data_IF_087830038496
#
_entry.id   IF_087830038496
#
_cell.length_a   1.000
_cell.length_b   1.000
_cell.length_c   1.000
_cell.angle_alpha   90.00
_cell.angle_beta   90.00
_cell.angle_gamma   90.00
#
_symmetry.space_group_name_H-M   'P 1'
#
loop_
_entity.id
_entity.type
_entity.pdbx_description
1 polymer ?
#
# COMPACT_ATOMS: atom_id res chain seq x y z
N UNK A 1 -5.49 7.87 -45.72
CA UNK A 1 -7.07 8.28 -45.89
C UNK A 1 -8.49 7.65 -45.05
N UNK A 2 -8.62 6.44 -46.00
CA UNK A 2 -9.70 5.81 -45.50
C UNK A 2 -9.89 5.87 -43.95
N UNK A 3 -9.55 5.92 -43.01
CA UNK A 3 -9.65 6.29 -41.38
C UNK A 3 -9.49 7.36 -40.79
N UNK A 4 -9.64 8.38 -41.58
CA UNK A 4 -9.20 9.61 -40.74
C UNK A 4 -10.50 10.24 -39.95
N UNK A 5 -11.92 9.95 -40.44
CA UNK A 5 -13.03 10.17 -40.00
C UNK A 5 -13.20 9.21 -38.72
N UNK A 6 -12.84 8.04 -38.52
CA UNK A 6 -12.50 6.94 -37.45
C UNK A 6 -11.44 7.71 -36.17
N UNK A 7 -11.07 8.47 -36.90
CA UNK A 7 -9.40 8.84 -36.33
C UNK A 7 -9.62 10.26 -35.41
N UNK A 8 -10.40 10.70 -36.05
CA UNK A 8 -10.94 12.08 -35.86
C UNK A 8 -11.98 11.70 -34.67
N UNK A 9 -13.30 10.98 -34.88
CA UNK A 9 -14.31 10.52 -33.89
C UNK A 9 -13.55 10.24 -32.55
N UNK A 10 -12.77 8.86 -32.56
CA UNK A 10 -11.79 8.70 -31.46
C UNK A 10 -11.19 9.52 -30.90
N UNK A 11 -10.46 10.54 -31.55
CA UNK A 11 -9.73 11.55 -30.58
C UNK A 11 -10.77 13.09 -30.04
N UNK A 12 -11.92 13.23 -30.74
CA UNK A 12 -12.70 14.25 -29.99
C UNK A 12 -13.44 13.00 -28.57
N UNK A 13 -13.64 11.88 -28.70
CA UNK A 13 -14.12 10.83 -27.87
C UNK A 13 -13.16 11.48 -26.91
N UNK A 14 -11.71 10.90 -26.69
CA UNK A 14 -10.44 11.13 -25.60
C UNK A 14 -10.51 12.55 -25.38
N UNK A 15 -10.51 13.41 -25.88
CA UNK A 15 -10.11 14.89 -25.24
C UNK A 15 -11.36 15.20 -24.66
N UNK A 16 -12.90 14.58 -24.89
CA UNK A 16 -13.99 14.79 -24.31
C UNK A 16 -13.43 14.59 -22.58
N UNK A 17 -13.50 12.94 -23.07
CA UNK A 17 -12.85 12.14 -21.26
C UNK A 17 -11.97 12.66 -20.94
N UNK A 18 -10.81 13.46 -21.29
CA UNK A 18 -9.70 13.58 -20.45
C UNK A 18 -9.02 14.59 -20.42
N UNK A 19 -9.79 15.95 -20.99
CA UNK A 19 -9.46 17.22 -20.86
C UNK A 19 -9.98 17.94 -20.03
N UNK A 20 -9.31 17.55 -18.89
CA UNK A 20 -9.67 18.24 -17.62
C UNK A 20 -9.54 19.65 -17.20
N UNK A 21 -9.99 20.79 -16.40
CA UNK A 21 -9.58 21.85 -15.91
C UNK A 21 -7.62 22.40 -15.06
N UNK A 22 -7.41 20.72 -14.65
CA UNK A 22 -6.12 20.93 -14.18
C UNK A 22 -5.34 20.48 -15.14
N UNK A 23 -5.40 19.70 -16.34
CA UNK A 23 -4.76 18.98 -17.14
C UNK A 23 -5.18 19.76 -18.79
N UNK A 24 -5.56 20.55 -19.09
CA UNK A 24 -6.44 20.44 -20.24
C UNK A 24 -6.22 20.50 -21.51
N UNK A 25 -6.46 19.28 -23.01
CA UNK A 25 -5.85 19.44 -24.24
C UNK A 25 -5.92 20.83 -24.88
N UNK A 26 -4.74 21.19 -25.41
CA UNK A 26 -4.83 22.07 -26.25
C UNK A 26 -4.84 21.51 -28.16
N UNK A 27 -5.86 22.17 -28.64
CA UNK A 27 -6.16 21.53 -30.32
C UNK A 27 -5.41 22.51 -30.88
N UNK A 28 -4.08 22.39 -31.20
CA UNK A 28 -3.61 23.26 -32.39
C UNK A 28 -3.55 22.77 -33.80
N UNK A 29 -3.63 23.74 -34.60
CA UNK A 29 -4.09 23.75 -36.22
C UNK A 29 -2.98 23.46 -36.80
N UNK A 30 -2.20 22.21 -37.72
CA UNK A 30 -0.68 21.57 -37.67
C UNK A 30 -0.68 22.08 -39.51
N UNK A 31 -1.16 22.71 -40.18
CA UNK A 31 -1.04 22.53 -41.46
C UNK A 31 0.09 23.71 -42.18
N UNK A 32 0.43 24.93 -41.06
CA UNK A 32 1.56 25.77 -41.03
C UNK A 32 2.54 25.02 -40.26
N UNK A 33 3.80 25.25 -40.56
CA UNK A 33 4.92 24.67 -39.49
C UNK A 33 5.26 25.61 -38.83
N UNK A 34 5.19 27.37 -39.20
CA UNK A 34 5.63 28.32 -38.36
C UNK A 34 4.37 28.63 -37.11
N UNK A 35 3.45 28.47 -37.46
CA UNK A 35 2.23 28.75 -36.82
C UNK A 35 2.04 27.82 -36.17
N UNK A 36 2.01 26.44 -36.14
CA UNK A 36 2.23 25.44 -35.35
C UNK A 36 3.21 25.27 -34.11
N UNK A 37 4.13 25.87 -34.59
CA UNK A 37 5.42 25.74 -33.78
C UNK A 37 5.58 26.73 -32.22
N UNK A 38 5.21 28.14 -33.15
CA UNK A 38 4.57 28.99 -32.22
C UNK A 38 3.24 28.68 -31.44
N UNK A 39 2.36 28.71 -31.85
CA UNK A 39 1.66 28.01 -30.60
C UNK A 39 1.73 27.18 -29.89
N UNK A 40 2.56 26.18 -29.63
CA UNK A 40 3.24 25.43 -28.93
C UNK A 40 3.94 25.76 -27.93
N UNK A 41 5.01 26.54 -28.42
CA UNK A 41 5.81 27.26 -28.19
C UNK A 41 4.93 28.49 -26.48
N UNK A 42 4.10 28.86 -27.41
CA UNK A 42 3.21 30.17 -26.55
C UNK A 42 2.21 29.63 -25.17
N UNK A 43 1.77 28.37 -25.70
CA UNK A 43 0.61 27.21 -24.79
C UNK A 43 1.74 27.04 -23.78
N UNK A 44 2.93 26.40 -24.12
CA UNK A 44 3.92 25.53 -23.15
C UNK A 44 4.51 27.05 -21.87
N UNK A 45 4.79 28.03 -22.84
CA UNK A 45 5.18 29.58 -21.96
C UNK A 45 4.30 29.74 -21.23
N UNK A 46 2.72 29.77 -21.71
CA UNK A 46 1.80 30.33 -20.33
C UNK A 46 1.63 29.17 -19.35
N UNK A 47 1.69 27.88 -20.00
CA UNK A 47 1.15 26.86 -18.38
C UNK A 47 2.33 26.95 -17.61
N UNK A 48 3.67 26.99 -18.30
CA UNK A 48 5.00 27.16 -17.32
C UNK A 48 5.12 28.42 -16.44
N UNK A 49 4.76 29.63 -17.31
CA UNK A 49 4.18 30.67 -16.26
C UNK A 49 3.16 30.60 -15.26
N UNK A 50 1.87 30.01 -15.48
CA UNK A 50 0.84 29.03 -14.19
C UNK A 50 1.31 28.85 -13.30
N UNK A 51 2.34 27.53 -13.30
CA UNK A 51 2.73 26.90 -12.45
C UNK A 51 4.05 27.23 -11.52
N UNK A 52 4.50 28.74 -12.19
CA UNK A 52 5.75 29.20 -11.73
C UNK A 52 4.50 30.53 -10.58
N UNK A 53 3.52 30.91 -10.86
CA UNK A 53 2.21 31.61 -10.23
C UNK A 53 1.95 31.33 -8.69
N UNK A 54 1.12 29.75 -9.15
CA UNK A 54 1.09 28.91 -8.49
C UNK A 54 2.27 28.37 -6.80
N UNK A 55 3.32 28.36 -7.24
CA UNK A 55 4.03 28.01 -6.21
C UNK A 55 4.04 26.89 -5.80
N UNK A 56 5.45 26.05 -4.99
CA UNK A 56 5.16 24.54 -4.59
C UNK A 56 4.29 23.99 -3.78
N UNK A 57 3.17 24.94 -3.06
CA UNK A 57 1.95 24.31 -2.66
C UNK A 57 0.41 24.25 -2.70
N UNK A 58 0.10 24.54 -4.24
CA UNK A 58 -0.88 24.93 -5.03
C UNK A 58 -1.61 23.79 -5.87
N UNK A 59 -1.66 22.54 -5.46
CA UNK A 59 -1.76 21.57 -6.23
C UNK A 59 -2.80 21.60 -7.00
N UNK A 60 -3.92 22.20 -7.02
CA UNK A 60 -5.07 22.44 -7.54
C UNK A 60 -6.06 22.06 -6.71
N UNK A 61 -7.63 21.45 -7.37
CA UNK A 61 -8.19 21.08 -6.61
C UNK A 61 -8.43 19.93 -5.66
N UNK A 62 -8.34 19.70 -4.76
CA UNK A 62 -8.48 18.41 -3.87
C UNK A 62 -9.61 17.68 -4.46
N UNK A 63 -9.09 16.13 -4.68
CA UNK A 63 -10.25 15.49 -4.55
C UNK A 63 -11.55 15.97 -3.72
N UNK A 64 -13.01 15.34 -3.93
CA UNK A 64 -13.78 16.15 -3.44
C UNK A 64 -13.85 15.50 -1.67
N UNK A 65 -13.62 16.04 -1.29
CA UNK A 65 -13.66 16.20 0.28
C UNK A 65 -14.05 14.70 0.90
N UNK A 66 -13.12 14.14 1.35
CA UNK A 66 -13.22 12.30 1.62
C UNK A 66 -14.30 13.04 2.95
N UNK A 67 -15.95 12.35 2.66
CA UNK A 67 -16.71 12.52 3.70
C UNK A 67 -16.35 12.81 5.29
N UNK A 68 -16.16 14.10 5.85
CA UNK A 68 -15.68 14.27 7.11
C UNK A 68 -16.43 13.03 8.10
N UNK A 69 -15.77 12.25 8.58
CA UNK A 69 -16.49 11.35 9.71
C UNK A 69 -15.97 12.05 10.78
N UNK A 70 -16.66 12.71 11.91
CA UNK A 70 -15.92 12.85 12.89
C UNK A 70 -15.18 12.02 13.96
N UNK A 71 -14.08 12.01 14.37
CA UNK A 71 -13.20 10.79 15.34
C UNK A 71 -14.07 11.11 16.33
N UNK A 72 -15.10 10.19 16.15
CA UNK A 72 -15.82 10.39 17.40
C UNK A 72 -14.83 9.58 18.70
N UNK A 73 -14.56 9.82 19.46
CA UNK A 73 -13.99 9.65 20.79
C UNK A 73 -14.71 8.67 21.19
N UNK A 74 -14.94 7.00 21.40
CA UNK A 74 -15.58 6.22 21.60
C UNK A 74 -16.59 5.77 21.24
N UNK A 75 -16.23 5.84 19.26
CA UNK A 75 -16.77 4.62 18.96
C UNK A 75 -15.93 3.58 18.73
N UNK A 76 -16.95 1.87 18.29
CA UNK A 76 -15.98 1.13 18.48
C UNK A 76 -14.97 1.24 17.28
N UNK A 77 -13.67 0.87 17.44
CA UNK A 77 -12.56 0.24 16.77
C UNK A 77 -12.74 -0.59 16.01
N UNK A 78 -12.39 -0.85 14.38
CA UNK A 78 -12.54 -1.96 13.56
C UNK A 78 -11.24 -2.86 14.55
N UNK A 79 -10.27 -2.28 15.26
CA UNK A 79 -9.34 -3.21 16.41
C UNK A 79 -9.74 -3.81 17.36
N UNK A 80 -11.08 -3.56 18.21
CA UNK A 80 -11.31 -3.58 19.09
C UNK A 80 -12.17 -4.96 19.00
N UNK A 81 -12.24 -5.26 18.05
CA UNK A 81 -13.01 -6.43 17.38
C UNK A 81 -12.36 -7.88 17.43
N UNK A 82 -10.53 -7.45 17.35
CA UNK A 82 -9.67 -8.48 16.98
C UNK A 82 -9.73 -9.06 18.16
N UNK A 83 -9.78 -10.54 18.17
CA UNK A 83 -9.53 -11.44 19.21
C UNK A 83 -8.53 -11.90 19.60
N UNK A 84 -7.30 -11.00 20.77
CA UNK A 84 -6.47 -11.47 20.76
C UNK A 84 -5.81 -12.26 22.27
N UNK A 85 -6.78 -12.98 22.09
CA UNK A 85 -6.98 -14.60 23.14
C UNK A 85 -6.54 -15.62 22.16
N UNK A 86 -7.04 -15.55 20.92
CA UNK A 86 -6.26 -16.45 20.50
C UNK A 86 -5.06 -17.37 20.14
N UNK A 87 -4.93 -18.72 20.20
CA UNK A 87 -3.67 -19.09 20.49
C UNK A 87 -3.66 -20.66 19.45
N UNK A 88 -2.56 -21.06 19.34
CA UNK A 88 -2.20 -22.61 19.12
C UNK A 88 -0.92 -23.40 19.74
N UNK A 89 -1.48 -24.21 19.78
CA UNK A 89 -0.45 -25.33 20.75
C UNK A 89 0.77 -25.70 19.80
N UNK A 90 1.36 -25.78 20.61
CA UNK A 90 2.96 -26.19 19.70
C UNK A 90 3.51 -27.12 18.73
N UNK A 91 2.75 -28.31 19.65
CA UNK A 91 2.19 -29.39 18.45
C UNK A 91 1.85 -29.15 17.42
N UNK A 92 0.60 -28.55 17.61
CA UNK A 92 -0.40 -28.29 15.95
C UNK A 92 0.25 -27.09 15.41
N UNK A 93 1.53 -26.12 15.80
CA UNK A 93 1.78 -25.08 15.37
C UNK A 93 2.76 -25.67 14.05
N UNK A 94 3.78 -26.45 14.20
CA UNK A 94 4.40 -27.30 13.45
C UNK A 94 3.95 -27.69 11.90
N UNK A 95 2.91 -28.86 12.55
CA UNK A 95 2.15 -29.58 11.81
C UNK A 95 1.13 -28.80 10.58
N UNK A 96 0.37 -27.78 10.91
CA UNK A 96 0.01 -26.96 10.39
C UNK A 96 0.81 -25.61 9.72
N UNK A 97 2.03 -25.66 10.28
CA UNK A 97 2.67 -24.86 9.21
C UNK A 97 3.26 -25.48 7.91
N UNK A 98 3.45 -26.72 8.24
CA UNK A 98 3.68 -27.59 7.12
C UNK A 98 2.96 -27.30 5.75
N UNK A 99 1.30 -27.94 6.60
CA UNK A 99 0.24 -28.27 5.40
C UNK A 99 -0.04 -26.89 4.91
N UNK A 100 0.56 -25.40 5.54
CA UNK A 100 -0.46 -24.14 4.90
C UNK A 100 1.05 -23.73 4.15
N UNK A 101 2.37 -24.35 4.19
CA UNK A 101 3.61 -24.17 3.43
C UNK A 101 3.39 -25.15 2.24
N UNK A 102 2.50 -26.34 2.41
CA UNK A 102 2.96 -27.02 1.30
C UNK A 102 1.49 -26.51 0.31
N UNK A 103 0.66 -26.13 1.10
CA UNK A 103 -0.81 -25.37 0.30
C UNK A 103 -0.51 -24.81 -0.56
N UNK A 104 0.64 -23.50 0.25
CA UNK A 104 1.08 -22.48 -0.22
C UNK A 104 1.86 -22.29 -1.40
N UNK A 105 2.78 -23.25 -1.92
CA UNK A 105 3.53 -23.85 -2.78
C UNK A 105 2.78 -24.36 -3.96
N UNK A 106 1.68 -25.32 -3.78
CA UNK A 106 1.11 -25.73 -4.57
C UNK A 106 0.19 -24.67 -5.35
N UNK A 107 -0.58 -23.69 -4.47
CA UNK A 107 -1.55 -22.90 -5.12
C UNK A 107 -0.72 -21.73 -5.95
N UNK A 108 0.45 -21.85 -5.43
CA UNK A 108 1.65 -20.35 -6.19
C UNK A 108 2.44 -20.97 -7.33
N UNK A 109 2.63 -22.05 -7.16
CA UNK A 109 2.77 -22.89 -8.61
C UNK A 109 1.88 -22.83 -9.72
N UNK A 110 0.42 -23.40 -9.30
CA UNK A 110 -0.35 -22.79 -10.58
C UNK A 110 -0.66 -21.21 -11.28
N UNK A 111 -0.43 -20.91 -9.91
CA UNK A 111 -0.69 -18.82 -10.54
C UNK A 111 0.45 -18.38 -11.49
N UNK A 112 1.48 -18.85 -10.82
CA UNK A 112 2.77 -18.55 -11.41
C UNK A 112 2.75 -19.00 -12.54
N UNK A 113 2.61 -20.09 -13.41
CA UNK A 113 2.31 -20.83 -14.42
C UNK A 113 1.08 -20.00 -15.73
N UNK A 114 0.66 -19.01 -14.81
CA UNK A 114 -0.44 -17.94 -15.29
C UNK A 114 -0.07 -16.70 -15.56
N UNK A 115 1.15 -16.39 -15.00
CA UNK A 115 1.50 -15.25 -15.21
C UNK A 115 0.64 -14.37 -13.79
N UNK A 116 -0.10 -15.07 -13.09
CA UNK A 116 -0.53 -14.38 -11.65
C UNK A 116 0.40 -13.97 -10.66
N UNK A 117 0.91 -12.92 -10.78
CA UNK A 117 1.86 -12.82 -9.23
C UNK A 117 1.00 -12.11 -7.94
N UNK A 118 1.60 -12.00 -7.22
CA UNK A 118 0.95 -11.15 -5.83
C UNK A 118 1.73 -9.99 -4.96
N UNK A 119 1.22 -9.33 -4.35
CA UNK A 119 1.53 -7.84 -3.88
C UNK A 119 1.21 -7.81 -2.26
N UNK A 120 2.01 -8.27 -1.59
CA UNK A 120 1.86 -8.85 -0.25
C UNK A 120 2.36 -7.28 0.73
N UNK A 121 2.15 -7.27 1.43
CA UNK A 121 1.53 -5.49 2.61
C UNK A 121 1.64 -5.83 4.09
N UNK A 122 2.82 -5.70 4.35
CA UNK A 122 2.92 -5.63 6.25
C UNK A 122 2.74 -4.78 6.83
N UNK A 123 1.80 -4.48 7.33
CA UNK A 123 1.55 -3.04 8.64
C UNK A 123 1.43 -3.78 9.87
N UNK A 124 1.48 -2.88 10.64
CA UNK A 124 1.09 -3.83 12.02
C UNK A 124 1.78 -2.53 13.17
N UNK A 125 1.72 -2.83 14.39
CA UNK A 125 2.71 -1.93 15.68
C UNK A 125 4.10 -2.71 15.55
N UNK A 126 5.25 -1.80 16.14
CA UNK A 126 6.09 -2.24 16.21
C UNK A 126 6.12 -2.92 17.29
N UNK A 127 7.42 -4.12 17.24
CA UNK A 127 6.78 -5.67 17.55
C UNK A 127 6.13 -6.29 17.21
N UNK A 128 5.24 -6.14 16.48
CA UNK A 128 3.75 -6.61 16.43
C UNK A 128 4.35 -8.65 15.44
N UNK A 129 5.56 -8.32 14.92
CA UNK A 129 5.96 -9.63 14.43
C UNK A 129 6.20 -10.02 13.08
N UNK A 130 5.69 -8.58 11.98
CA UNK A 130 5.85 -8.64 10.70
C UNK A 130 7.09 -9.58 10.30
N UNK A 131 8.27 -8.85 10.31
CA UNK A 131 9.42 -10.27 9.53
C UNK A 131 9.48 -11.33 9.83
N UNK A 132 8.72 -11.80 11.18
CA UNK A 132 8.67 -13.32 11.19
C UNK A 132 7.05 -14.17 10.97
N UNK A 133 6.60 -13.36 10.49
CA UNK A 133 5.79 -13.94 9.44
C UNK A 133 5.98 -14.22 8.23
N UNK A 134 6.30 -13.01 8.02
CA UNK A 134 7.32 -13.25 6.11
C UNK A 134 8.25 -13.85 6.22
N UNK A 135 9.16 -14.36 7.29
CA UNK A 135 10.11 -15.51 7.30
C UNK A 135 9.20 -16.93 7.10
N UNK A 136 7.80 -17.04 7.07
CA UNK A 136 7.56 -17.82 7.42
C UNK A 136 6.71 -18.53 5.58
N UNK A 137 6.68 -17.59 4.80
CA UNK A 137 6.20 -17.15 3.29
C UNK A 137 7.28 -18.28 2.70
N UNK A 138 8.02 -17.15 3.05
CA UNK A 138 9.88 -17.56 1.91
C UNK A 138 9.94 -18.78 1.89
N UNK A 139 10.04 -19.86 2.60
CA UNK A 139 9.95 -21.34 2.45
C UNK A 139 9.23 -21.48 1.75
N UNK A 140 8.18 -21.66 1.31
CA UNK A 140 7.35 -22.19 0.15
C UNK A 140 7.17 -21.62 -1.34
N UNK A 141 8.03 -21.03 -1.57
CA UNK A 141 7.91 -20.30 -2.65
C UNK A 141 9.39 -20.24 -3.45
N UNK A 142 10.09 -20.28 -4.21
CA UNK A 142 11.16 -20.44 -4.71
C UNK A 142 11.65 -18.60 -4.35
N UNK A 143 13.16 -18.49 -4.09
CA UNK A 143 13.69 -17.56 -3.98
C UNK A 143 14.10 -16.40 -4.80
N UNK A 144 13.96 -17.10 -5.56
CA UNK A 144 14.03 -16.59 -7.26
C UNK A 144 12.89 -15.40 -7.89
N UNK A 145 11.55 -16.18 -7.47
CA UNK A 145 10.61 -15.53 -7.91
C UNK A 145 9.96 -14.72 -6.50
N UNK A 146 10.65 -14.71 -5.33
CA UNK A 146 10.16 -13.55 -4.18
C UNK A 146 10.98 -13.09 -3.81
N UNK A 147 10.37 -11.36 -3.82
CA UNK A 147 11.16 -10.16 -3.04
C UNK A 147 10.64 -9.76 -2.16
N UNK A 148 11.36 -9.48 -0.84
CA UNK A 148 11.19 -9.00 0.39
C UNK A 148 11.45 -7.29 0.34
N UNK A 149 10.83 -6.14 -0.08
CA UNK A 149 11.59 -4.83 0.20
C UNK A 149 10.94 -4.32 1.47
N UNK A 150 12.02 -3.97 2.38
CA UNK A 150 11.73 -3.64 3.74
C UNK A 150 11.24 -1.59 3.43
N UNK A 151 10.12 -1.04 3.26
CA UNK A 151 10.57 0.15 2.95
C UNK A 151 10.91 0.94 4.49
N UNK A 152 11.80 2.37 4.23
CA UNK A 152 11.79 3.18 4.86
C UNK A 152 11.76 4.73 4.56
N UNK A 153 12.34 5.70 5.23
CA UNK A 153 12.72 7.11 4.87
C UNK A 153 13.02 7.05 3.48
N UNK A 154 11.90 7.73 2.53
CA UNK A 154 12.23 8.02 1.16
C UNK A 154 13.96 8.41 0.70
N UNK A 155 14.65 7.77 0.04
CA UNK A 155 15.83 8.77 -0.41
C UNK A 155 15.16 10.11 -1.21
N UNK A 156 16.07 11.21 -1.58
CA UNK A 156 16.72 12.39 -1.81
C UNK A 156 15.78 11.75 -3.45
N UNK A 157 16.14 11.17 -4.60
CA UNK A 157 15.66 10.54 -5.61
C UNK A 157 14.28 9.86 -5.31
N UNK A 158 13.39 9.52 -4.14
CA UNK A 158 12.45 9.14 -4.51
C UNK A 158 11.38 10.62 -3.87
N UNK A 159 11.99 11.31 -2.88
CA UNK A 159 11.22 12.51 -2.81
C UNK A 159 11.17 13.42 -3.66
N UNK A 160 11.79 13.23 -4.97
CA UNK A 160 11.98 14.39 -6.27
C UNK A 160 11.20 13.73 -7.28
N UNK A 161 9.96 12.94 -7.05
CA UNK A 161 9.11 12.33 -8.09
C UNK A 161 7.27 12.09 -7.10
N UNK A 162 6.46 11.98 -7.56
CA UNK A 162 5.38 11.25 -7.39
C UNK A 162 5.71 10.05 -5.91
N UNK A 163 4.78 10.50 -4.96
CA UNK A 163 4.70 9.57 -3.95
C UNK A 163 4.66 7.30 -3.94
N UNK A 164 3.65 7.46 -5.01
CA UNK A 164 3.97 6.26 -5.53
C UNK A 164 4.56 5.46 -6.46
N UNK A 165 5.62 6.37 -6.87
CA UNK A 165 6.50 6.18 -8.23
C UNK A 165 7.55 5.18 -7.26
N UNK A 166 7.94 5.49 -6.18
CA UNK A 166 8.95 4.24 -5.31
C UNK A 166 8.49 2.72 -5.21
N UNK A 167 6.70 2.76 -4.85
CA UNK A 167 6.37 1.42 -4.68
C UNK A 167 6.09 1.03 -6.34
N UNK A 168 5.83 1.36 -6.68
CA UNK A 168 5.65 1.26 -8.47
C UNK A 168 6.55 0.08 -8.98
N UNK A 169 8.14 1.16 -8.95
CA UNK A 169 9.60 0.11 -9.13
C UNK A 169 9.74 -0.57 -8.61
N UNK A 170 9.15 -1.17 -7.69
CA UNK A 170 9.34 -2.45 -6.52
C UNK A 170 8.40 -3.73 -6.78
N UNK A 171 7.12 -3.32 -8.24
CA UNK A 171 6.23 -3.95 -8.23
C UNK A 171 7.00 -5.55 -9.00
N UNK A 172 6.64 -7.05 -8.68
CA UNK A 172 7.29 -8.20 -9.25
C UNK A 172 7.07 -8.27 -11.08
N UNK A 173 7.27 -9.37 -10.77
CA UNK A 173 7.32 -9.52 -12.72
C UNK A 173 6.16 -10.11 -12.99
N UNK A 174 5.42 -10.18 -13.87
CA UNK A 174 4.36 -11.63 -14.21
C UNK A 174 4.72 -13.02 -13.47
N UNK A 175 3.74 -13.25 -12.56
CA UNK A 175 3.70 -14.98 -11.81
C UNK A 175 4.79 -14.76 -10.25
N UNK A 176 5.37 -13.10 -10.40
CA UNK A 176 6.13 -13.40 -8.75
C UNK A 176 5.59 -12.85 -7.85
N UNK A 177 6.34 -12.86 -6.51
CA UNK A 177 5.82 -12.38 -5.46
C UNK A 177 6.90 -11.24 -5.22
N UNK A 178 5.85 -9.93 -4.43
CA UNK A 178 6.42 -8.81 -4.16
C UNK A 178 6.01 -8.67 -2.59
N UNK A 179 6.95 -8.94 -1.53
CA UNK A 179 6.38 -8.53 -0.40
C UNK A 179 6.92 -7.16 0.43
N UNK A 180 6.10 -6.54 1.03
CA UNK A 180 6.32 -5.26 1.68
C UNK A 180 6.51 -4.73 3.07
N UNK A 181 7.29 -4.93 3.90
CA UNK A 181 7.59 -4.82 5.00
C UNK A 181 7.14 -3.14 5.22
N UNK A 182 6.52 -2.85 5.60
CA UNK A 182 5.80 -1.54 5.76
C UNK A 182 5.89 -1.00 4.10
N UNK A 183 5.04 0.10 3.64
CA UNK A 183 4.51 0.01 2.32
C UNK A 183 4.21 1.65 2.05
N UNK A 184 3.31 1.77 1.42
CA UNK A 184 2.25 3.15 0.55
C UNK A 184 1.68 3.60 2.00
N UNK A 185 1.24 2.33 2.50
CA UNK A 185 0.20 2.64 3.43
C UNK A 185 0.76 3.74 4.99
N UNK A 186 1.90 3.94 4.60
CA UNK A 186 3.08 4.87 5.72
C UNK A 186 2.10 6.62 5.58
N UNK A 187 2.02 6.84 4.37
CA UNK A 187 1.46 8.26 4.31
C UNK A 187 0.32 8.56 4.99
N UNK A 188 -0.53 7.26 5.53
CA UNK A 188 -1.85 7.29 6.03
C UNK A 188 -1.52 7.12 7.22
N UNK A 189 -0.45 6.78 7.49
CA UNK A 189 -0.11 6.09 9.07
C UNK A 189 1.18 6.95 9.32
N UNK A 190 2.51 6.80 9.56
CA UNK A 190 3.53 7.23 10.22
C UNK A 190 3.63 8.89 9.95
N UNK A 191 3.50 8.97 8.58
CA UNK A 191 3.65 10.57 8.03
C UNK A 191 2.64 11.31 8.08
N UNK A 192 0.83 10.81 8.31
CA UNK A 192 0.46 11.35 9.37
C UNK A 192 0.31 12.44 10.56
N UNK A 193 0.95 10.62 11.36
CA UNK A 193 0.60 11.03 12.83
C UNK A 193 2.11 12.41 13.02
N UNK A 194 2.89 12.04 12.45
CA UNK A 194 4.57 12.74 12.99
C UNK A 194 4.60 14.13 11.88
N UNK A 195 3.58 14.36 10.81
CA UNK A 195 3.48 15.60 10.33
C UNK A 195 4.48 15.45 9.19
N UNK A 196 4.72 14.48 8.66
CA UNK A 196 5.90 14.22 7.10
C UNK A 196 5.29 14.13 5.69
N UNK A 197 3.77 14.18 6.15
CA UNK A 197 2.93 14.54 4.79
C UNK A 197 1.73 15.60 5.45
N UNK A 198 1.69 16.64 4.32
CA UNK A 198 0.60 17.76 4.54
C UNK A 198 -1.12 17.17 4.93
N UNK A 199 -1.95 17.66 5.21
CA UNK A 199 -3.16 16.89 5.68
C UNK A 199 -3.87 16.99 4.31
N UNK A 200 -3.75 17.48 2.92
CA UNK A 200 -4.16 17.53 2.08
C UNK A 200 -3.34 16.22 1.16
N UNK A 201 -1.75 16.04 1.45
CA UNK A 201 -1.18 15.27 0.45
C UNK A 201 -1.91 13.25 1.62
N UNK A 202 -2.02 13.52 2.62
CA UNK A 202 -2.90 12.18 2.79
C UNK A 202 -3.97 11.97 2.92
N UNK A 203 -4.85 13.01 2.66
CA UNK A 203 -5.85 12.54 2.83
C UNK A 203 -6.45 12.39 1.38
N UNK A 204 -5.82 13.06 0.13
CA UNK A 204 -5.89 12.27 -1.50
C UNK A 204 -5.28 11.12 -1.88
N UNK A 205 -4.19 10.31 -0.55
CA UNK A 205 -3.10 9.20 -0.74
C UNK A 205 -4.60 8.29 -0.59
N UNK A 206 -5.70 8.04 0.26
CA UNK A 206 -6.52 7.02 0.68
C UNK A 206 -6.95 6.59 -1.19
N UNK A 207 -7.66 8.07 -1.67
CA UNK A 207 -8.31 7.68 -3.31
C UNK A 207 -6.78 6.71 -4.45
N UNK A 208 -6.01 7.31 -4.43
CA UNK A 208 -4.49 7.32 -5.16
C UNK A 208 -4.51 5.77 -4.30
N UNK A 209 -4.38 5.21 -3.32
CA UNK A 209 -3.90 4.12 -2.91
C UNK A 209 -4.67 2.77 -3.77
N UNK A 210 -6.23 3.00 -3.73
CA UNK A 210 -7.46 2.40 -3.91
C UNK A 210 -6.99 2.33 -5.63
N UNK A 211 -6.75 3.49 -6.34
CA UNK A 211 -6.98 3.33 -7.55
C UNK A 211 -5.33 2.35 -7.90
N UNK A 212 -4.41 2.69 -7.20
CA UNK A 212 -3.06 1.55 -7.96
C UNK A 212 -3.44 0.14 -6.97
N UNK A 213 -4.43 -0.16 -6.15
CA UNK A 213 -4.02 -1.40 -6.22
C UNK A 213 -4.90 -2.14 -6.90
N UNK A 214 -6.24 -1.40 -7.67
CA UNK A 214 -7.15 -1.83 -8.12
C UNK A 214 -6.45 -1.96 -9.79
N UNK A 215 -5.06 -0.81 -10.26
CA UNK A 215 -4.38 -1.39 -11.29
C UNK A 215 -3.80 -2.45 -11.11
N UNK A 216 -3.49 -2.94 -9.99
CA UNK A 216 -2.84 -4.65 -9.89
C UNK A 216 -3.37 -5.58 -10.00
N UNK A 217 -5.13 -5.36 -9.22
CA UNK A 217 -5.63 -6.22 -9.68
C UNK A 217 -6.35 -6.48 -10.67
N UNK A 218 -6.59 -5.57 -11.93
CA UNK A 218 -6.68 -5.68 -12.89
C UNK A 218 -5.75 -6.17 -13.93
N UNK A 219 -4.47 -5.98 -13.51
CA UNK A 219 -3.25 -6.91 -13.96
C UNK A 219 -3.27 -8.19 -13.80
N UNK A 220 -4.17 -8.53 -13.38
CA UNK A 220 -4.53 -10.22 -12.48
C UNK A 220 -3.35 -10.45 -11.54
N UNK A 221 -2.73 -9.60 -10.35
CA UNK A 221 -2.08 -10.09 -9.44
C UNK A 221 -2.96 -10.13 -7.86
N UNK A 222 -2.73 -10.65 -7.57
CA UNK A 222 -3.49 -10.42 -5.63
C UNK A 222 -2.80 -9.97 -4.92
N UNK A 223 -3.65 -8.96 -4.16
CA UNK A 223 -3.21 -7.74 -3.26
C UNK A 223 -3.50 -8.09 -2.20
N UNK A 224 -2.92 -8.59 -1.02
CA UNK A 224 -2.93 -9.32 0.29
C UNK A 224 -2.53 -8.41 1.24
N UNK A 225 -3.54 -7.33 2.60
CA UNK A 225 -2.60 -6.89 3.35
C UNK A 225 -2.90 -7.02 4.64
N UNK A 226 -1.99 -6.87 5.91
CA UNK A 226 -1.97 -7.57 6.83
C UNK A 226 -1.56 -6.44 7.67
N UNK A 227 -2.67 -6.37 8.57
CA UNK A 227 -2.32 -5.56 10.36
C UNK A 227 -1.52 -5.93 11.02
N UNK A 228 -1.19 -6.55 11.93
CA UNK A 228 -0.58 -7.47 12.92
C UNK A 228 -0.97 -6.10 13.69
N UNK A 229 -2.31 -6.68 14.44
CA UNK A 229 -2.62 -6.13 15.98
C UNK A 229 -1.77 -6.68 17.48
N UNK A 230 -1.29 -6.09 18.21
CA UNK A 230 -0.89 -6.90 19.87
C UNK A 230 -1.60 -5.41 20.37
N UNK A 231 -2.04 -5.88 22.09
CA UNK A 231 -2.39 -5.14 22.83
C UNK A 231 -0.86 -4.27 23.39
N UNK A 232 -1.05 -3.22 23.71
CA UNK A 232 0.04 -2.07 24.16
C UNK A 232 0.27 -2.92 25.42
N UNK A 233 -0.02 -3.86 26.18
CA UNK A 233 0.74 -4.75 27.46
C UNK A 233 1.87 -5.67 26.39
N UNK A 234 1.28 -6.54 25.86
CA UNK A 234 2.04 -7.36 25.05
C UNK A 234 3.00 -6.44 24.16
N UNK A 235 3.44 -5.36 23.31
CA UNK A 235 4.11 -4.76 23.25
C UNK A 235 5.52 -4.14 23.84
N UNK A 236 5.08 -3.44 25.26
CA UNK A 236 5.56 -3.71 26.17
C UNK A 236 6.50 -4.83 26.79
N UNK A 237 5.86 -5.99 26.92
CA UNK A 237 6.33 -6.84 27.32
C UNK A 237 7.43 -7.31 26.08
N UNK A 238 7.20 -7.34 25.20
CA UNK A 238 7.98 -6.80 23.35
C UNK A 238 9.35 -6.31 23.66
N UNK A 239 9.26 -5.28 24.05
CA UNK A 239 10.12 -4.53 24.14
C UNK A 239 11.44 -4.57 25.45
N UNK A 240 10.52 -5.46 26.02
CA UNK A 240 11.34 -5.22 27.59
C UNK A 240 12.36 -6.78 27.31
N UNK A 241 11.41 -7.49 26.50
CA UNK A 241 12.17 -8.46 25.72
C UNK A 241 13.06 -8.09 25.05
N UNK A 242 13.37 -7.61 24.05
CA UNK A 242 14.21 -7.12 23.42
C UNK A 242 15.14 -6.29 23.70
N UNK A 243 15.48 -5.40 24.63
CA UNK A 243 16.40 -5.25 25.84
C UNK A 243 17.05 -5.88 26.20
N UNK A 244 16.51 -7.10 26.82
CA UNK A 244 17.75 -8.18 27.48
C UNK A 244 18.17 -9.38 26.87
N UNK A 245 17.90 -9.44 25.50
CA UNK A 245 18.50 -9.79 24.34
C UNK A 245 19.44 -9.43 23.55
N UNK A 246 20.79 -9.78 23.37
CA UNK A 246 21.68 -8.69 23.00
C UNK A 246 21.63 -8.84 21.66
N UNK A 247 21.11 -9.78 20.90
CA UNK A 247 21.17 -9.98 19.18
C UNK A 247 19.60 -9.34 18.95
N UNK A 248 18.73 -8.94 19.82
CA UNK A 248 17.34 -8.67 19.46
C UNK A 248 17.46 -6.66 19.82
N UNK A 249 18.46 -6.15 20.58
CA UNK A 249 18.65 -5.10 20.39
C UNK A 249 18.79 -4.03 19.85
N UNK A 250 19.52 -4.36 18.84
CA UNK A 250 19.13 -3.57 17.16
C UNK A 250 17.88 -3.26 16.92
N UNK A 251 16.88 -3.72 17.45
CA UNK A 251 15.30 -3.83 16.63
C UNK A 251 14.53 -2.59 17.70
N UNK A 252 15.34 -2.00 18.66
CA UNK A 252 14.82 -1.00 19.23
C UNK A 252 15.07 0.42 19.01
N UNK A 253 14.15 1.89 19.08
CA UNK A 253 15.05 2.54 18.17
C UNK A 253 13.74 3.74 19.09
N UNK A 254 14.70 5.11 19.15
CA UNK A 254 14.04 6.34 20.05
C UNK A 254 12.73 6.07 19.56
N UNK A 255 12.68 6.16 18.00
CA UNK A 255 11.37 6.20 17.35
C UNK A 255 9.88 5.22 17.42
N UNK A 256 10.31 4.17 18.03
CA UNK A 256 9.47 2.69 18.68
C UNK A 256 8.64 3.39 20.27
N UNK A 257 9.19 4.17 20.97
CA UNK A 257 9.29 4.28 21.96
C UNK A 257 8.09 5.67 21.72
N UNK A 258 8.62 6.93 20.90
CA UNK A 258 7.54 7.63 20.44
C UNK A 258 6.18 7.30 20.44
N UNK A 259 6.47 6.33 19.19
CA UNK A 259 4.86 5.82 18.97
C UNK A 259 3.91 5.67 19.95
N UNK A 260 4.66 4.43 20.64
CA UNK A 260 3.88 3.84 21.73
C UNK A 260 2.87 5.00 22.30
N UNK A 261 3.68 6.45 22.59
CA UNK A 261 2.86 7.57 23.71
C UNK A 261 1.58 8.33 22.39
N UNK A 262 2.19 8.18 21.38
CA UNK A 262 0.88 8.14 20.26
C UNK A 262 -0.38 7.26 19.85
N UNK A 263 -0.23 5.99 20.88
CA UNK A 263 -1.52 4.91 20.44
C UNK A 263 -2.66 5.03 20.06
N UNK A 264 -3.18 6.33 20.83
CA UNK A 264 -4.84 6.88 20.15
C UNK A 264 -4.67 7.37 18.67
N UNK A 265 -3.56 8.34 18.79
CA UNK A 265 -3.79 8.16 17.29
C UNK A 265 -3.23 7.62 15.88
N UNK A 266 -2.65 6.80 16.52
CA UNK A 266 -2.47 5.21 15.87
C UNK A 266 -3.31 4.52 15.49
N UNK A 267 -3.91 4.47 16.33
CA UNK A 267 -5.32 3.68 16.39
C UNK A 267 -6.51 3.85 15.65
N UNK A 268 -6.87 5.67 15.66
CA UNK A 268 -7.84 5.94 14.86
C UNK A 268 -7.24 6.15 13.59
N UNK A 269 -6.08 6.00 12.95
CA UNK A 269 -5.45 6.63 11.45
C UNK A 269 -5.59 4.85 11.12
N UNK A 270 -5.46 3.66 11.73
CA UNK A 270 -5.76 2.47 11.37
C UNK A 270 -6.88 2.11 11.31
N UNK A 271 -7.60 2.82 11.96
CA UNK A 271 -9.69 2.61 11.26
C UNK A 271 -9.75 3.26 10.41
N UNK A 272 -9.64 4.52 10.41
CA UNK A 272 -9.64 5.06 9.15
C UNK A 272 -9.32 4.38 7.88
N UNK A 273 -7.59 3.99 7.73
CA UNK A 273 -6.80 3.31 6.68
C UNK A 273 -8.00 2.01 6.24
N UNK A 274 -8.02 1.27 7.22
CA UNK A 274 -9.13 0.37 7.14
C UNK A 274 -10.34 0.67 6.50
N UNK A 275 -11.22 1.18 7.24
CA UNK A 275 -12.74 1.48 6.23
C UNK A 275 -12.12 2.46 5.20
N UNK A 276 -11.07 3.08 4.76
CA UNK A 276 -11.14 3.88 2.94
C UNK A 276 -10.77 2.89 2.24
N UNK A 277 -9.86 1.81 2.41
CA UNK A 277 -9.16 1.23 1.84
C UNK A 277 -9.02 -0.59 1.59
N UNK A 278 -10.37 -1.28 2.73
CA UNK A 278 -10.55 -2.52 2.83
C UNK A 278 -11.41 -2.57 1.42
N UNK A 279 -11.07 -2.94 0.28
CA UNK A 279 -12.07 -3.47 -0.55
C UNK A 279 -12.62 -4.73 -0.69
N UNK A 280 -13.49 -4.96 -1.05
CA UNK A 280 -14.26 -6.58 -1.42
C UNK A 280 -13.18 -7.12 -2.01
N UNK A 281 -11.84 -6.36 -3.28
CA UNK A 281 -11.16 -7.31 -4.05
C UNK A 281 -9.81 -7.21 -3.43
N UNK A 282 -9.27 -6.09 -2.27
CA UNK A 282 -8.40 -6.39 -1.38
C UNK A 282 -8.74 -5.88 0.20
N UNK A 283 -9.16 -7.02 0.73
CA UNK A 283 -9.54 -6.54 2.18
C UNK A 283 -8.40 -6.32 3.08
N UNK A 284 -8.60 -5.26 3.90
CA UNK A 284 -7.51 -6.13 5.26
C UNK A 284 -7.68 -6.58 5.98
N UNK A 285 -6.52 -7.65 6.13
CA UNK A 285 -6.59 -8.64 7.19
C UNK A 285 -6.12 -8.13 8.52
N UNK A 286 -6.74 -8.07 9.60
CA UNK A 286 -6.61 -8.12 11.24
C UNK A 286 -5.66 -8.83 11.22
N UNK A 287 -4.99 -9.34 11.47
CA UNK A 287 -4.37 -10.62 12.45
C UNK A 287 -3.96 -10.32 14.02
N UNK A 288 -4.82 -11.41 14.63
CA UNK A 288 -4.11 -11.46 16.28
C UNK A 288 -2.88 -12.05 16.50
N UNK A 289 -2.12 -10.89 16.72
CA UNK A 289 -0.67 -10.80 16.76
C UNK A 289 0.08 -11.24 18.21
N UNK A 290 -0.71 -11.57 19.09
CA UNK A 290 -0.76 -11.52 20.23
C UNK A 290 0.32 -12.34 20.78
N UNK A 291 -0.04 -13.83 20.44
CA UNK A 291 0.90 -15.35 20.18
C UNK A 291 1.29 -15.11 18.83
N UNK A 292 2.73 -15.41 18.40
CA UNK A 292 3.53 -14.98 17.08
C UNK A 292 3.26 -16.26 16.03
N UNK A 293 3.22 -17.58 16.69
CA UNK A 293 2.59 -18.65 16.14
C UNK A 293 1.19 -18.68 15.29
N UNK A 294 0.23 -18.21 16.43
CA UNK A 294 -0.82 -18.40 15.71
C UNK A 294 -1.10 -17.08 14.29
N UNK A 295 -0.56 -15.73 14.63
CA UNK A 295 -0.41 -15.01 13.74
C UNK A 295 0.18 -15.40 12.59
N UNK A 296 1.30 -16.01 12.23
CA UNK A 296 2.14 -16.81 11.17
C UNK A 296 1.33 -17.81 10.47
N UNK A 297 0.52 -18.95 11.26
CA UNK A 297 -0.56 -19.38 10.60
C UNK A 297 -1.73 -18.92 9.98
N UNK A 298 -1.98 -17.68 10.36
CA UNK A 298 -3.00 -16.47 10.03
C UNK A 298 -3.01 -16.06 9.21
N UNK A 299 -1.73 -15.58 9.00
CA UNK A 299 -1.08 -14.89 7.61
C UNK A 299 -0.73 -15.81 6.39
N UNK A 300 -0.45 -17.24 6.81
CA UNK A 300 -0.40 -18.08 5.44
C UNK A 300 -1.62 -18.84 4.93
N UNK A 301 -2.75 -18.72 6.21
CA UNK A 301 -3.96 -19.34 5.69
C UNK A 301 -4.66 -18.56 5.35
N UNK A 302 -4.96 -16.98 4.93
CA UNK A 302 -5.09 -15.77 4.91
C UNK A 302 -4.44 -15.66 3.15
N UNK A 303 -3.72 -15.84 2.90
CA UNK A 303 -2.41 -15.94 1.58
C UNK A 303 -3.40 -16.86 0.81
N UNK A 304 -2.95 -18.10 1.20
CA UNK A 304 -3.49 -19.10 0.33
C UNK A 304 -4.57 -19.18 0.13
N UNK A 305 -6.09 -18.64 0.82
CA UNK A 305 -7.27 -18.32 0.28
C UNK A 305 -7.29 -17.20 -0.59
N UNK A 306 -6.56 -15.80 -0.57
CA UNK A 306 -6.64 -15.15 -1.71
C UNK A 306 -6.31 -15.44 -3.01
N UNK A 307 -4.95 -16.57 -2.85
CA UNK A 307 -4.73 -17.08 -4.26
C UNK A 307 -5.61 -17.97 -4.98
N UNK A 308 -6.42 -18.85 -3.77
CA UNK A 308 -7.18 -19.14 -4.26
C UNK A 308 -8.11 -18.91 -4.84
N UNK A 309 -9.00 -17.49 -4.17
CA UNK A 309 -10.09 -17.43 -4.94
C UNK A 309 -10.30 -16.11 -6.08
N UNK A 310 -9.15 -15.83 -6.53
CA UNK A 310 -8.57 -14.98 -7.61
C UNK A 310 -8.16 -15.63 -8.60
N UNK A 311 -9.04 -17.17 -8.90
CA UNK A 311 -8.92 -18.03 -10.01
C UNK A 311 -9.79 -17.49 -11.25
#
# INVERSE_FOLDING_TARGET
WGRYDDFVETAEELISLTSAGHAPWSIIEGADPNFRSLEVAETTLAAMRQALARGNGDHGPAHPPALQMPVTVGQRNVLDAVDLSARVEDEDYETRLGELQGRLNHVYRERHARGQGAVLVFEGWDAAGKGGAIRRITPAVDTRHIEVHRIAVPTEEEKARHYLWRFWRRLPRAGEIAVFDRSWYGRVLVERIEGFATEEEWRRAYAEINDFEHRLLEHGMAVVKFWLHISPDKQEQRFKSREKIPYKQYKLTEEDLRNRDRWDAYTAAVHEMVERTSSARAPWTLVPGNQKKFARLTVLETLCEALETEG
#
